data_IF_727480890394
#
_entry.id   IF_727480890394
#
_cell.length_a   1.000
_cell.length_b   1.000
_cell.length_c   1.000
_cell.angle_alpha   90.00
_cell.angle_beta   90.00
_cell.angle_gamma   90.00
#
_symmetry.space_group_name_H-M   'P 1'
#
loop_
_entity.id
_entity.type
_entity.pdbx_description
1 polymer ?
#
# COMPACT_ATOMS: atom_id res chain seq x y z
N UNK A 1 40.83 -4.70 51.84
CA UNK A 1 40.87 -5.87 50.86
C UNK A 1 40.34 -4.91 49.46
N UNK A 2 41.34 -5.10 48.71
CA UNK A 2 40.63 -4.14 47.17
C UNK A 2 40.30 -5.20 46.53
N UNK A 3 38.76 -4.81 45.88
CA UNK A 3 38.29 -6.07 44.59
C UNK A 3 38.59 -5.66 43.18
N UNK A 4 39.65 -6.11 42.56
CA UNK A 4 40.17 -5.89 41.14
C UNK A 4 38.68 -5.90 40.46
N UNK A 5 38.22 -4.46 39.78
CA UNK A 5 37.20 -4.99 39.28
C UNK A 5 37.53 -5.35 37.44
N UNK A 6 37.29 -6.29 37.37
CA UNK A 6 36.95 -7.50 35.75
C UNK A 6 36.40 -6.14 34.69
N UNK A 7 37.43 -5.46 34.24
CA UNK A 7 36.96 -5.06 32.74
C UNK A 7 36.72 -5.51 31.80
N UNK A 8 36.24 -5.56 30.89
CA UNK A 8 36.19 -6.28 29.75
C UNK A 8 37.47 -5.64 28.73
N UNK A 9 37.84 -6.47 27.95
CA UNK A 9 39.07 -6.18 27.28
C UNK A 9 38.57 -5.68 26.02
N UNK A 10 39.16 -4.59 25.69
CA UNK A 10 39.61 -3.74 24.65
C UNK A 10 39.11 -4.81 22.96
N UNK A 11 39.75 -5.74 22.92
CA UNK A 11 39.57 -6.68 21.67
C UNK A 11 38.03 -7.36 21.73
N UNK A 12 38.05 -7.44 22.99
CA UNK A 12 36.28 -8.54 23.19
C UNK A 12 35.12 -7.45 22.77
N UNK A 13 35.34 -6.34 22.87
CA UNK A 13 34.46 -4.99 22.68
C UNK A 13 34.35 -4.87 21.09
N UNK A 14 35.70 -4.79 20.35
CA UNK A 14 36.20 -4.87 19.16
C UNK A 14 35.69 -5.94 18.35
N UNK A 15 35.33 -6.94 18.45
CA UNK A 15 35.10 -8.08 18.04
C UNK A 15 33.21 -8.07 17.85
N UNK A 16 33.01 -7.90 19.62
CA UNK A 16 31.37 -7.86 19.14
C UNK A 16 30.63 -6.61 18.05
N UNK A 17 31.64 -5.77 18.38
CA UNK A 17 31.08 -4.82 17.32
C UNK A 17 31.23 -4.88 15.50
N UNK A 18 32.08 -5.42 15.58
CA UNK A 18 32.42 -5.79 14.83
C UNK A 18 31.47 -7.08 13.75
N UNK A 19 30.93 -8.05 14.45
CA UNK A 19 30.02 -8.85 14.45
C UNK A 19 29.08 -8.63 14.01
N UNK A 20 28.38 -7.21 15.25
CA UNK A 20 27.18 -6.82 14.68
C UNK A 20 26.66 -5.99 13.78
N UNK A 21 28.19 -5.42 13.18
CA UNK A 21 27.77 -4.43 12.20
C UNK A 21 28.00 -5.15 10.71
N UNK A 22 28.23 -6.30 10.58
CA UNK A 22 28.33 -7.37 9.73
C UNK A 22 26.63 -7.50 9.53
N UNK A 23 26.45 -8.27 10.37
CA UNK A 23 24.83 -8.54 10.64
C UNK A 23 23.91 -7.61 9.91
N UNK A 24 24.27 -6.10 10.63
CA UNK A 24 23.35 -5.38 10.51
C UNK A 24 23.47 -5.00 9.16
N UNK A 25 24.58 -5.21 8.38
CA UNK A 25 24.41 -5.01 6.86
C UNK A 25 24.08 -6.17 5.77
N UNK A 26 23.80 -6.98 6.21
CA UNK A 26 23.48 -8.30 5.62
C UNK A 26 21.44 -7.96 6.26
N UNK A 27 21.26 -7.53 7.29
CA UNK A 27 19.57 -8.06 7.68
C UNK A 27 18.91 -7.00 7.24
N UNK A 28 19.11 -5.93 6.91
CA UNK A 28 18.37 -4.44 6.86
C UNK A 28 17.72 -4.63 5.42
N UNK A 29 18.13 -4.93 3.66
CA UNK A 29 18.06 -4.88 2.93
C UNK A 29 16.72 -5.68 2.81
N UNK A 30 16.53 -6.99 3.67
CA UNK A 30 15.75 -8.14 3.42
C UNK A 30 14.43 -7.62 4.88
N UNK A 31 14.70 -7.16 5.61
CA UNK A 31 13.51 -6.36 6.28
C UNK A 31 12.93 -5.73 5.79
N UNK A 32 13.70 -4.56 4.64
CA UNK A 32 12.84 -3.74 3.93
C UNK A 32 11.70 -3.87 2.65
N UNK A 33 12.29 -5.19 2.55
CA UNK A 33 12.17 -6.11 1.06
C UNK A 33 10.57 -6.31 2.00
N UNK A 34 10.43 -7.09 2.50
CA UNK A 34 8.97 -7.12 3.37
C UNK A 34 8.02 -6.52 3.78
N UNK A 35 8.91 -5.25 4.43
CA UNK A 35 7.94 -4.39 4.87
C UNK A 35 7.06 -4.21 3.80
N UNK A 36 7.96 -3.42 2.62
CA UNK A 36 6.98 -3.05 1.18
C UNK A 36 6.32 -4.20 0.65
N UNK A 37 6.56 -5.17 0.86
CA UNK A 37 5.49 -6.57 0.63
C UNK A 37 4.38 -6.37 0.87
N UNK A 38 4.59 -6.28 2.52
CA UNK A 38 3.43 -6.42 3.67
C UNK A 38 2.54 -4.71 3.56
N UNK A 39 2.80 -3.76 3.16
CA UNK A 39 2.26 -2.92 2.80
C UNK A 39 1.50 -2.52 1.63
N UNK A 40 1.94 -3.63 0.17
CA UNK A 40 0.93 -3.51 -0.71
C UNK A 40 0.05 -4.72 -0.37
N UNK A 41 0.49 -6.09 0.31
CA UNK A 41 -0.73 -6.67 0.51
C UNK A 41 -1.67 -5.77 1.73
N UNK A 42 -1.61 -5.02 2.42
CA UNK A 42 -2.17 -4.24 3.02
C UNK A 42 -3.21 -3.44 1.83
N UNK A 43 -2.80 -3.00 0.92
CA UNK A 43 -3.16 -2.02 0.03
C UNK A 43 -4.42 -2.83 -0.90
N UNK A 44 -3.65 -4.25 -1.26
CA UNK A 44 -4.54 -4.89 -1.97
C UNK A 44 -5.81 -5.70 -0.97
N UNK A 45 -5.74 -5.66 0.01
CA UNK A 45 -6.11 -6.25 1.13
C UNK A 45 -7.80 -5.14 1.36
N UNK A 46 -7.79 -3.83 1.53
CA UNK A 46 -8.33 -2.79 1.88
C UNK A 46 -8.95 -2.41 0.62
N UNK A 47 -8.59 -2.96 -0.60
CA UNK A 47 -9.26 -3.04 -1.63
C UNK A 47 -10.53 -3.69 -1.91
N UNK A 48 -10.37 -4.98 -1.53
CA UNK A 48 -10.91 -6.20 -1.34
C UNK A 48 -11.65 -5.65 -0.78
N UNK A 49 -11.87 -5.39 -0.06
CA UNK A 49 -12.42 -5.13 1.59
C UNK A 49 -13.78 -3.84 0.95
N UNK A 50 -13.19 -2.77 0.27
CA UNK A 50 -13.90 -1.58 0.22
C UNK A 50 -14.86 -1.95 -1.42
N UNK A 51 -14.31 -3.26 -2.13
CA UNK A 51 -14.83 -3.44 -3.12
C UNK A 51 -16.61 -4.26 -2.55
N UNK A 52 -15.98 -5.62 -2.08
CA UNK A 52 -17.52 -6.02 -1.36
C UNK A 52 -18.01 -5.13 -0.55
N UNK A 53 -17.42 -4.15 0.46
CA UNK A 53 -18.50 -3.06 0.64
C UNK A 53 -19.86 -2.49 -0.04
N UNK A 54 -19.25 -1.96 -1.50
CA UNK A 54 -19.32 -1.80 -2.59
C UNK A 54 -19.98 -2.35 -3.62
N UNK A 55 -20.05 -3.50 -3.75
CA UNK A 55 -20.85 -4.81 -4.11
C UNK A 55 -22.24 -4.78 -2.88
N UNK A 56 -21.78 -4.91 -1.98
CA UNK A 56 -23.27 -5.08 -0.61
C UNK A 56 -24.22 -3.83 -1.05
N UNK A 57 -23.58 -3.12 -0.97
CA UNK A 57 -24.09 -1.42 -0.97
C UNK A 57 -25.49 -1.63 -2.46
N UNK A 58 -24.54 -1.83 -3.49
CA UNK A 58 -25.16 -1.80 -4.67
C UNK A 58 -25.98 -2.98 -5.03
N UNK A 59 -25.92 -3.99 -4.37
CA UNK A 59 -27.22 -4.81 -3.87
C UNK A 59 -28.41 -4.73 -3.90
N UNK A 60 -28.62 -3.73 -3.15
CA UNK A 60 -29.54 -2.98 -2.38
C UNK A 60 -29.72 -1.51 -2.83
N UNK A 61 -29.00 -0.58 -3.45
CA UNK A 61 -28.95 0.26 -4.15
C UNK A 61 -29.87 0.27 -5.58
N UNK A 62 -30.35 1.58 -6.00
CA UNK A 62 -30.89 1.76 -7.21
C UNK A 62 -31.05 3.05 -7.41
N UNK A 63 -31.08 3.50 -9.26
CA UNK A 63 -31.35 4.40 -9.82
C UNK A 63 -29.54 5.65 -9.23
N UNK A 64 -29.72 6.82 -8.40
CA UNK A 64 -28.75 7.60 -8.46
C UNK A 64 -28.06 7.31 -6.99
N UNK A 65 -27.97 6.40 -6.52
CA UNK A 65 -27.59 5.74 -4.83
C UNK A 65 -26.71 4.79 -5.43
N UNK A 66 -26.64 4.07 -7.00
CA UNK A 66 -25.82 3.07 -7.22
C UNK A 66 -24.27 3.38 -7.48
N UNK A 67 -23.42 2.92 -7.12
CA UNK A 67 -22.23 3.42 -7.61
C UNK A 67 -21.68 2.47 -8.88
N UNK A 68 -21.46 3.08 -9.73
CA UNK A 68 -21.35 2.74 -11.05
C UNK A 68 -19.52 2.58 -11.04
N UNK A 69 -19.26 1.42 -11.41
CA UNK A 69 -17.58 1.57 -12.14
C UNK A 69 -17.44 2.67 -13.62
N UNK A 70 -17.40 3.66 -13.13
CA UNK A 70 -16.34 4.57 -14.45
C UNK A 70 -15.76 4.16 -15.12
N UNK A 71 -15.62 4.28 -16.93
CA UNK A 71 -14.46 3.87 -17.43
C UNK A 71 -13.21 4.64 -17.02
N UNK A 72 -11.91 4.43 -17.39
CA UNK A 72 -10.72 4.89 -16.48
C UNK A 72 -10.56 6.55 -16.62
N UNK A 73 -10.91 7.66 -17.47
CA UNK A 73 -11.32 8.74 -17.50
C UNK A 73 -12.41 9.66 -16.78
N UNK A 74 -12.99 9.18 -16.22
CA UNK A 74 -14.37 9.79 -14.81
C UNK A 74 -14.37 9.20 -13.96
N UNK A 75 -13.17 8.04 -13.31
CA UNK A 75 -12.87 7.35 -12.41
C UNK A 75 -13.66 8.04 -10.69
N UNK A 76 -14.34 7.09 -10.60
CA UNK A 76 -15.46 7.45 -8.73
C UNK A 76 -14.04 6.91 -8.14
N UNK A 77 -13.80 7.86 -7.40
CA UNK A 77 -12.72 7.20 -5.93
C UNK A 77 -13.21 6.38 -5.56
N UNK A 78 -12.06 5.92 -4.41
CA UNK A 78 -12.96 5.09 -3.14
C UNK A 78 -13.55 6.10 -2.20
N UNK A 79 -13.07 7.03 -1.87
CA UNK A 79 -13.55 8.19 -0.93
C UNK A 79 -14.91 8.53 -1.39
N UNK A 80 -14.89 8.56 -2.26
CA UNK A 80 -16.40 9.09 -3.32
C UNK A 80 -17.71 8.24 -3.00
N UNK A 81 -17.18 7.03 -3.09
CA UNK A 81 -17.62 5.72 -3.27
C UNK A 81 -18.30 5.63 -1.78
N UNK A 82 -17.21 5.94 -0.41
CA UNK A 82 -17.58 6.12 0.88
C UNK A 82 -18.73 6.71 1.12
N UNK A 83 -18.12 8.10 0.68
CA UNK A 83 -19.49 9.12 1.38
C UNK A 83 -20.37 9.16 0.36
N UNK A 84 -21.09 8.43 -0.75
CA UNK A 84 -22.40 7.51 -1.09
C UNK A 84 -22.66 6.82 0.15
N UNK A 85 -21.53 5.73 0.20
CA UNK A 85 -22.30 4.63 1.02
C UNK A 85 -22.90 5.11 2.35
N UNK A 86 -22.45 6.23 2.95
CA UNK A 86 -22.73 6.92 4.06
C UNK A 86 -22.78 5.92 5.64
N UNK A 87 -21.82 4.64 5.53
CA UNK A 87 -22.60 3.79 6.74
C UNK A 87 -20.65 3.12 6.96
N UNK A 88 -20.60 3.61 8.14
CA UNK A 88 -19.40 3.20 9.07
C UNK A 88 -19.29 1.35 9.11
N UNK A 89 -20.53 0.83 9.49
CA UNK A 89 -20.63 -0.19 9.66
C UNK A 89 -19.91 -1.33 8.26
N UNK A 90 -20.40 -0.56 6.95
CA UNK A 90 -19.93 -1.40 5.91
C UNK A 90 -18.83 -1.01 5.49
N UNK A 91 -18.29 0.13 5.49
CA UNK A 91 -16.63 0.56 5.30
C UNK A 91 -16.16 2.07 5.98
N UNK A 92 -15.35 1.71 6.52
CA UNK A 92 -14.75 2.71 7.46
C UNK A 92 -13.64 3.65 6.92
N UNK A 93 -13.69 4.74 7.34
CA UNK A 93 -12.46 5.40 6.93
C UNK A 93 -10.87 4.76 7.08
N UNK A 94 -10.79 3.79 8.39
CA UNK A 94 -9.74 2.94 8.45
C UNK A 94 -9.31 1.65 7.46
N UNK A 95 -10.22 1.73 6.72
CA UNK A 95 -10.70 0.68 5.64
C UNK A 95 -10.12 1.09 4.43
N UNK A 96 -10.05 2.11 4.53
CA UNK A 96 -9.80 2.41 2.98
C UNK A 96 -8.51 3.68 3.35
N UNK A 97 -8.07 3.66 4.33
CA UNK A 97 -6.76 4.48 4.90
C UNK A 97 -5.73 4.83 3.93
N UNK A 98 -5.16 3.55 3.19
CA UNK A 98 -4.03 3.39 1.86
C UNK A 98 -4.81 3.57 0.81
N UNK A 99 -5.87 3.29 0.37
CA UNK A 99 -6.81 3.34 -1.14
C UNK A 99 -7.68 4.69 -1.24
N UNK A 100 -7.73 5.59 -0.57
CA UNK A 100 -8.82 6.37 -0.64
C UNK A 100 -8.74 6.69 -1.73
N UNK A 101 -7.79 7.45 -2.84
CA UNK A 101 -7.41 8.01 -4.19
C UNK A 101 -7.44 7.08 -5.27
N UNK A 102 -7.37 5.85 -4.55
CA UNK A 102 -7.88 4.75 -5.75
C UNK A 102 -9.00 4.93 -6.46
N UNK A 103 -9.34 4.60 -7.78
CA UNK A 103 -10.24 4.44 -8.49
C UNK A 103 -11.02 3.32 -8.67
N UNK A 104 -12.43 3.59 -8.38
CA UNK A 104 -12.80 2.00 -8.93
C UNK A 104 -12.96 0.84 -9.84
N UNK A 105 -12.39 1.58 -11.03
CA UNK A 105 -11.78 0.88 -12.20
C UNK A 105 -10.90 0.18 -12.26
N UNK A 106 -9.54 0.95 -11.30
CA UNK A 106 -8.58 -0.04 -11.06
C UNK A 106 -8.26 -0.79 -10.02
N UNK A 107 -9.36 -0.50 -8.86
CA UNK A 107 -9.67 -0.98 -7.95
C UNK A 107 -10.21 -2.71 -8.12
N UNK A 108 -11.06 -2.64 -9.28
CA UNK A 108 -12.08 -3.82 -10.03
C UNK A 108 -11.30 -4.79 -10.34
N UNK A 109 -9.80 -3.99 -11.56
CA UNK A 109 -8.25 -4.82 -11.73
C UNK A 109 -7.74 -5.50 -11.17
N UNK A 110 -7.19 -4.78 -9.90
CA UNK A 110 -6.28 -5.47 -8.84
C UNK A 110 -6.84 -6.95 -8.07
N UNK A 111 -8.79 -6.68 -7.96
CA UNK A 111 -9.62 -7.13 -7.60
C UNK A 111 -9.34 -8.46 -8.12
N UNK A 112 -9.62 -8.49 -9.67
CA UNK A 112 -9.42 -9.37 -10.65
C UNK A 112 -8.23 -10.32 -10.88
N UNK A 113 -7.16 -9.45 -10.42
CA UNK A 113 -5.35 -9.96 -10.81
C UNK A 113 -5.07 -10.90 -9.71
N UNK A 114 -5.06 -12.75 -9.44
CA UNK A 114 -4.15 -12.98 -9.17
C UNK A 114 -2.87 -12.64 -8.53
N UNK A 115 -2.16 -11.79 -9.35
CA UNK A 115 -1.13 -11.61 -9.71
C UNK A 115 -0.78 -10.18 -9.19
N UNK A 116 -1.66 -9.47 -8.69
CA UNK A 116 -1.76 -7.89 -8.29
C UNK A 116 -0.90 -7.36 -7.41
N UNK A 117 -0.27 -8.22 -6.54
CA UNK A 117 1.07 -7.81 -6.16
C UNK A 117 2.18 -7.53 -6.55
N UNK A 118 2.67 -8.15 -7.70
CA UNK A 118 3.38 -7.51 -8.39
C UNK A 118 3.24 -6.06 -9.12
N UNK A 119 1.97 -5.68 -9.56
CA UNK A 119 1.91 -4.75 -9.99
C UNK A 119 1.51 -3.54 -9.55
N UNK A 120 1.26 -3.65 -8.30
CA UNK A 120 0.61 -2.57 -7.42
C UNK A 120 1.84 -1.54 -7.10
N UNK A 121 1.84 -0.39 -7.10
CA UNK A 121 3.48 0.56 -6.47
C UNK A 121 2.56 1.52 -5.29
N UNK A 122 3.39 1.22 -4.22
CA UNK A 122 2.82 2.49 -3.42
C UNK A 122 3.86 3.37 -2.87
N UNK A 123 3.24 4.26 -2.47
CA UNK A 123 4.26 5.39 -2.04
C UNK A 123 5.27 4.83 -0.19
N UNK A 124 6.20 5.78 -0.11
CA UNK A 124 7.13 5.12 0.76
C UNK A 124 6.28 5.40 2.47
N UNK A 125 4.99 5.92 2.48
CA UNK A 125 4.16 6.19 3.41
C UNK A 125 3.38 5.26 3.47
N UNK A 126 3.52 4.18 2.69
CA UNK A 126 2.62 2.70 2.28
C UNK A 126 1.05 3.22 1.43
N UNK A 127 0.84 4.03 1.06
CA UNK A 127 -0.83 4.42 0.07
C UNK A 127 -0.06 4.08 -0.67
N UNK A 128 -1.39 3.61 -1.48
CA UNK A 128 -1.47 3.24 -3.14
C UNK A 128 -0.59 4.62 -4.29
N UNK A 129 -0.14 4.00 -4.86
CA UNK A 129 -0.01 5.20 -5.65
C UNK A 129 -0.18 4.43 -7.14
N UNK A 130 -0.01 3.04 -7.50
CA UNK A 130 -0.44 2.88 -9.28
C UNK A 130 -0.45 1.37 -9.40
N UNK A 131 -1.28 1.08 -10.60
CA UNK A 131 -1.42 -0.41 -10.61
C UNK A 131 -1.33 -0.72 -12.39
N UNK A 132 -0.28 -1.39 -12.65
CA UNK A 132 -0.04 -1.73 -13.77
C UNK A 132 0.36 -3.01 -14.69
N UNK A 133 -0.96 -3.52 -14.94
CA UNK A 133 -0.74 -5.11 -15.44
C UNK A 133 0.20 -5.40 -16.64
N UNK A 134 -0.19 -4.62 -17.06
CA UNK A 134 0.74 -4.24 -19.02
C UNK A 134 1.54 -3.46 -18.93
N UNK A 135 2.84 -4.27 -18.39
CA UNK A 135 4.74 -3.54 -18.76
C UNK A 135 4.86 -2.88 -19.62
N UNK A 136 4.09 -2.27 -20.66
CA UNK A 136 3.58 -1.33 -22.22
C UNK A 136 3.44 -0.38 -21.69
N UNK A 137 4.90 0.34 -21.44
CA UNK A 137 5.12 1.95 -21.03
C UNK A 137 5.06 3.42 -21.90
N UNK A 138 3.91 2.33 -22.92
CA UNK A 138 3.46 3.29 -24.30
C UNK A 138 2.07 3.70 -23.86
N UNK A 139 1.32 3.07 -23.43
CA UNK A 139 0.34 3.81 -23.25
C UNK A 139 -0.57 4.83 -22.49
N UNK A 140 0.61 5.51 -21.47
CA UNK A 140 -0.01 6.11 -20.56
C UNK A 140 1.41 7.71 -20.53
N UNK A 141 1.30 7.78 -21.56
CA UNK A 141 1.24 9.33 -21.61
C UNK A 141 -0.01 10.41 -21.84
N UNK A 142 -0.28 10.65 -20.30
CA UNK A 142 -0.93 11.45 -19.59
C UNK A 142 -2.72 11.62 -19.72
N UNK A 143 -3.48 11.98 -19.20
CA UNK A 143 -3.00 13.25 -17.57
C UNK A 143 -3.42 12.45 -16.22
N UNK A 144 -1.78 12.20 -15.04
CA UNK A 144 -1.75 12.17 -14.05
C UNK A 144 -0.74 13.24 -13.69
N UNK A 145 -0.39 14.22 -14.64
CA UNK A 145 0.41 15.42 -14.23
C UNK A 145 -0.49 16.41 -13.72
N UNK A 146 -0.18 16.63 -12.31
CA UNK A 146 -0.84 17.80 -11.58
C UNK A 146 -0.07 17.62 -9.98
N UNK A 147 0.41 16.85 -9.44
CA UNK A 147 1.28 17.05 -8.43
C UNK A 147 2.95 15.99 -8.43
N UNK A 148 3.34 16.83 -9.04
CA UNK A 148 4.55 16.69 -8.63
C UNK A 148 4.51 16.44 -7.11
N UNK A 149 5.76 15.62 -6.02
CA UNK A 149 7.54 16.38 -6.13
C UNK A 149 7.84 15.14 -6.26
N UNK A 150 9.15 14.47 -6.84
CA UNK A 150 10.60 14.79 -6.52
C UNK A 150 11.68 13.86 -6.20
N UNK A 151 11.93 12.98 -6.59
CA UNK A 151 12.84 12.04 -6.03
C UNK A 151 14.08 12.97 -6.21
N UNK A 152 14.17 13.29 -4.75
CA UNK A 152 16.05 13.28 -4.03
C UNK A 152 16.67 12.44 -3.33
#
# INVERSE_FOLDING_TARGET
MQKKKSGFTLVEVMCAISIIALLALVVVPDIRAYIIKTRKLVVIAQTHNAMKAIDTHNMFSSGSDYIRYADIESETTILEAKEIINDDTLLSEDDISKIKKLGLCAAKLIVKDDEALKFVEIYKDGNFCWYNRDRDMSVLKTPMHKYGYDYK
#
